data_IF_233685328660
#
_entry.id   IF_233685328660
#
_cell.length_a   1.000
_cell.length_b   1.000
_cell.length_c   1.000
_cell.angle_alpha   90.00
_cell.angle_beta   90.00
_cell.angle_gamma   90.00
#
_symmetry.space_group_name_H-M   'P 1'
#
loop_
_entity.id
_entity.type
_entity.pdbx_description
1 polymer ?
#
# COMPACT_ATOMS: atom_id res chain seq x y z
N UNK A 1 20.68 -20.12 -13.68
CA UNK A 1 19.48 -19.07 -13.39
C UNK A 1 18.45 -19.92 -13.01
N UNK A 2 18.04 -19.86 -11.98
CA UNK A 2 17.01 -20.36 -10.88
C UNK A 2 15.72 -19.78 -11.03
N UNK A 3 15.08 -21.00 -11.33
CA UNK A 3 12.92 -20.25 -10.70
C UNK A 3 13.22 -19.44 -10.20
N UNK A 4 13.30 -20.09 -8.40
CA UNK A 4 13.65 -19.07 -7.25
C UNK A 4 13.93 -17.90 -7.47
N UNK A 5 14.88 -17.13 -8.21
CA UNK A 5 15.45 -15.92 -8.10
C UNK A 5 14.38 -14.97 -8.73
N UNK A 6 13.69 -15.68 -9.60
CA UNK A 6 12.21 -14.87 -10.47
C UNK A 6 11.08 -14.91 -9.51
N UNK A 7 11.09 -15.91 -8.96
CA UNK A 7 9.58 -16.00 -7.66
C UNK A 7 10.26 -14.45 -6.66
N UNK A 8 11.50 -14.73 -6.08
CA UNK A 8 11.52 -13.69 -5.00
C UNK A 8 11.90 -12.50 -5.81
N UNK A 9 12.13 -11.84 -7.35
CA UNK A 9 12.10 -10.80 -7.45
C UNK A 9 10.03 -10.50 -8.06
N UNK A 10 9.53 -11.45 -8.30
CA UNK A 10 7.96 -10.97 -8.48
C UNK A 10 7.36 -11.12 -7.25
N UNK A 11 8.04 -12.02 -6.15
CA UNK A 11 6.82 -11.29 -4.60
C UNK A 11 7.84 -10.24 -3.98
N UNK A 12 9.09 -9.74 -4.36
CA UNK A 12 10.05 -8.93 -3.32
C UNK A 12 9.23 -7.36 -4.26
N UNK A 13 8.73 -7.41 -5.33
CA UNK A 13 8.54 -6.28 -5.69
C UNK A 13 7.10 -5.59 -5.47
N UNK A 14 6.56 -6.16 -4.65
CA UNK A 14 4.93 -5.97 -3.83
C UNK A 14 5.70 -5.61 -2.27
N UNK A 15 6.28 -4.52 -2.43
CA UNK A 15 6.81 -4.10 -1.19
C UNK A 15 7.10 -2.30 -1.45
N UNK A 16 6.61 -1.53 -2.42
CA UNK A 16 6.52 -0.56 -2.72
C UNK A 16 5.05 0.17 -2.38
N UNK A 17 4.26 -0.39 -1.42
CA UNK A 17 2.59 -0.32 -1.11
C UNK A 17 2.48 0.81 0.17
N UNK A 18 2.41 2.17 -0.48
CA UNK A 18 2.48 3.54 0.78
C UNK A 18 1.31 2.84 1.47
N UNK A 19 1.55 2.38 2.82
CA UNK A 19 0.09 2.49 3.87
C UNK A 19 -0.04 3.74 4.05
N UNK A 20 -1.77 4.13 3.87
CA UNK A 20 -2.17 5.27 4.34
C UNK A 20 -3.59 4.39 5.86
N UNK A 21 -3.88 5.66 6.29
CA UNK A 21 -4.55 5.29 7.96
C UNK A 21 -5.84 5.95 7.53
N UNK A 22 -6.78 5.89 7.72
CA UNK A 22 -8.08 6.30 7.79
C UNK A 22 -8.57 6.88 9.14
N UNK A 23 -8.86 7.92 9.22
CA UNK A 23 -9.38 8.99 10.28
C UNK A 23 -10.64 8.95 10.69
N UNK A 24 -11.17 8.31 9.97
CA UNK A 24 -12.58 7.95 10.33
C UNK A 24 -12.95 6.69 10.28
N UNK A 25 -12.66 5.75 10.13
CA UNK A 25 -12.78 4.30 10.18
C UNK A 25 -11.48 3.50 10.65
N UNK A 26 -10.30 4.48 10.86
CA UNK A 26 -9.24 3.50 11.95
C UNK A 26 -8.92 2.83 11.69
N UNK A 27 -9.05 2.45 10.26
CA UNK A 27 -8.32 1.17 9.55
C UNK A 27 -7.20 1.30 8.33
N UNK A 28 -6.38 0.81 8.55
CA UNK A 28 -4.95 0.66 7.60
C UNK A 28 -5.20 -0.02 6.34
N UNK A 29 -4.87 1.19 4.99
CA UNK A 29 -4.80 0.54 3.45
C UNK A 29 -3.57 0.31 3.07
N UNK A 30 -3.19 -0.18 1.90
CA UNK A 30 -2.06 -0.55 1.50
C UNK A 30 -2.44 0.05 -0.22
N UNK A 31 -1.64 0.93 -0.53
CA UNK A 31 -1.64 1.54 -2.21
C UNK A 31 -0.55 1.47 -2.46
N UNK A 32 -1.09 1.22 -4.40
CA UNK A 32 -0.01 1.21 -4.81
C UNK A 32 0.93 2.82 -4.58
N UNK A 33 2.01 3.36 -5.37
CA UNK A 33 3.05 3.98 -5.39
C UNK A 33 2.31 4.89 -6.36
N UNK A 34 1.79 4.52 -7.39
CA UNK A 34 1.30 4.99 -8.28
C UNK A 34 -0.39 5.79 -8.23
N UNK A 35 -0.67 5.53 -7.17
CA UNK A 35 -2.30 6.10 -6.93
C UNK A 35 -2.11 7.27 -5.97
N UNK A 36 -2.03 8.36 -7.08
CA UNK A 36 -2.10 9.69 -6.39
C UNK A 36 -3.72 10.04 -5.66
N UNK A 37 -3.75 10.32 -3.98
CA UNK A 37 -4.71 10.73 -3.65
C UNK A 37 -5.73 9.45 -3.48
N UNK A 38 -5.29 8.33 -2.65
CA UNK A 38 -6.14 7.75 -2.13
C UNK A 38 -7.31 7.63 -1.28
N UNK A 39 -8.73 7.51 -1.45
CA UNK A 39 -9.80 7.41 -0.76
C UNK A 39 -10.20 6.32 -0.13
N UNK A 40 -10.52 6.61 1.81
CA UNK A 40 -11.32 5.56 2.09
C UNK A 40 -12.48 4.84 1.07
N UNK A 41 -12.59 3.64 1.02
CA UNK A 41 -13.46 2.94 0.55
C UNK A 41 -14.95 2.82 1.12
N UNK A 42 -14.81 2.60 2.42
CA UNK A 42 -16.17 2.83 3.26
C UNK A 42 -16.56 3.64 3.79
N UNK A 43 -16.12 5.31 3.11
CA UNK A 43 -16.30 6.26 3.98
C UNK A 43 -15.87 7.91 3.44
N UNK A 44 -15.03 7.36 2.23
CA UNK A 44 -14.92 8.33 0.88
C UNK A 44 -14.11 9.38 1.78
N UNK A 45 -13.24 9.39 2.76
CA UNK A 45 -12.46 10.04 3.62
C UNK A 45 -11.06 10.05 3.27
N UNK A 46 -10.18 10.85 3.10
CA UNK A 46 -9.09 11.62 3.18
C UNK A 46 -8.46 10.72 3.50
N UNK A 47 -7.38 9.39 3.00
CA UNK A 47 -6.21 8.87 3.69
C UNK A 47 -4.91 9.28 4.43
N UNK A 48 -4.43 9.09 5.40
CA UNK A 48 -3.37 9.66 5.88
C UNK A 48 -2.34 8.83 5.47
N UNK A 49 -0.78 9.17 4.81
CA UNK A 49 0.09 8.28 4.85
C UNK A 49 0.74 7.84 6.14
N UNK A 50 0.58 6.87 6.12
CA UNK A 50 1.67 6.15 7.87
C UNK A 50 3.02 5.79 7.12
N UNK A 51 4.03 6.43 7.14
CA UNK A 51 5.08 6.61 6.91
C UNK A 51 5.52 5.53 7.96
N UNK A 52 6.09 4.71 8.18
CA UNK A 52 6.72 3.50 9.28
C UNK A 52 7.95 4.33 9.51
N UNK A 53 8.85 5.21 10.29
CA UNK A 53 10.07 5.65 10.38
C UNK A 53 10.90 4.12 10.54
#
# INVERSE_FOLDING_TARGET
MGLVERLRSAVGGHSDGRLYECGTCEETFAYAPSVDNPTCPYCDAELRATEVA
#
